data_IF_533746540102
#
_entry.id   IF_533746540102
#
_cell.length_a   1.000
_cell.length_b   1.000
_cell.length_c   1.000
_cell.angle_alpha   90.00
_cell.angle_beta   90.00
_cell.angle_gamma   90.00
#
_symmetry.space_group_name_H-M   'P 1'
#
loop_
_entity.id
_entity.type
_entity.pdbx_description
1 polymer ?
#
# COMPACT_ATOMS: atom_id res chain seq x y z
N UNK A 1 44.95 35.02 -13.21
CA UNK A 1 44.12 35.43 -13.01
C UNK A 1 43.40 34.40 -13.84
N UNK A 2 42.58 33.00 -13.21
CA UNK A 2 42.53 32.57 -12.52
C UNK A 2 42.18 31.36 -12.77
N UNK A 3 42.14 29.93 -12.57
CA UNK A 3 41.74 28.74 -13.31
C UNK A 3 40.27 28.37 -12.66
N UNK A 4 39.33 28.47 -12.77
CA UNK A 4 38.12 27.97 -12.43
C UNK A 4 37.91 26.13 -12.64
N UNK A 5 38.99 25.73 -11.54
CA UNK A 5 38.09 23.92 -11.24
C UNK A 5 36.73 24.23 -10.91
N UNK A 6 35.93 23.43 -12.31
CA UNK A 6 34.72 22.87 -11.38
C UNK A 6 34.73 21.67 -10.12
N UNK A 7 34.75 21.04 -9.33
CA UNK A 7 34.22 20.66 -8.60
C UNK A 7 33.12 19.87 -8.84
N UNK A 8 33.35 18.47 -10.12
CA UNK A 8 32.30 17.86 -9.76
C UNK A 8 31.83 17.10 -8.33
N UNK A 9 30.74 17.18 -8.13
CA UNK A 9 30.05 16.28 -7.12
C UNK A 9 30.13 14.67 -6.49
N UNK A 10 30.42 14.11 -5.69
CA UNK A 10 31.00 13.21 -5.89
C UNK A 10 29.87 12.00 -6.38
N UNK A 11 30.06 11.30 -7.31
CA UNK A 11 29.57 10.15 -8.42
C UNK A 11 28.70 9.01 -7.08
N UNK A 12 27.65 9.53 -6.51
CA UNK A 12 26.85 8.06 -5.63
C UNK A 12 27.02 6.78 -6.42
N UNK A 13 27.57 5.68 -5.70
CA UNK A 13 27.79 4.06 -6.18
C UNK A 13 26.78 3.84 -6.70
N UNK A 14 27.23 3.39 -7.92
CA UNK A 14 26.15 2.40 -9.12
C UNK A 14 24.72 1.99 -8.50
N UNK A 15 25.19 1.15 -7.42
CA UNK A 15 23.76 0.45 -7.26
C UNK A 15 22.90 1.46 -5.82
N UNK A 16 23.12 2.38 -5.67
CA UNK A 16 22.41 3.86 -5.07
C UNK A 16 21.62 4.62 -6.12
N UNK A 17 22.08 4.81 -7.06
CA UNK A 17 21.44 5.12 -8.36
C UNK A 17 20.31 4.36 -8.61
N UNK A 18 21.04 2.66 -8.70
CA UNK A 18 19.98 1.58 -9.15
C UNK A 18 18.70 1.59 -8.28
N UNK A 19 18.62 1.79 -7.18
CA UNK A 19 17.70 1.33 -6.16
C UNK A 19 17.20 3.04 -6.32
N UNK A 20 17.61 4.01 -6.17
CA UNK A 20 16.98 5.59 -6.48
C UNK A 20 15.87 5.21 -7.81
N UNK A 21 16.29 4.55 -8.73
CA UNK A 21 15.45 4.23 -9.93
C UNK A 21 14.51 3.57 -10.36
N UNK A 22 14.70 2.34 -8.97
CA UNK A 22 13.83 1.42 -8.95
C UNK A 22 12.27 2.25 -7.94
N UNK A 23 12.92 3.00 -7.20
CA UNK A 23 12.14 3.48 -6.34
C UNK A 23 11.03 4.75 -6.91
N UNK A 24 11.66 5.13 -8.04
CA UNK A 24 10.81 6.07 -8.61
C UNK A 24 9.70 5.41 -10.02
N UNK A 25 10.37 4.47 -10.13
CA UNK A 25 9.40 4.01 -11.25
C UNK A 25 8.36 3.24 -10.20
N UNK A 26 8.62 2.58 -8.94
CA UNK A 26 7.45 2.15 -8.07
C UNK A 26 6.11 2.96 -7.95
N UNK A 27 6.88 4.29 -7.07
CA UNK A 27 6.18 5.25 -6.88
C UNK A 27 5.26 5.92 -7.86
N UNK A 28 5.71 6.16 -8.88
CA UNK A 28 5.18 6.78 -10.67
C UNK A 28 3.91 5.45 -10.84
N UNK A 29 4.60 3.95 -10.52
CA UNK A 29 3.52 3.15 -11.22
C UNK A 29 2.34 3.01 -10.28
N UNK A 30 2.21 2.61 -8.75
CA UNK A 30 1.14 3.32 -7.83
C UNK A 30 0.24 4.63 -8.66
N UNK A 31 0.42 5.80 -8.45
CA UNK A 31 -0.25 7.28 -9.00
C UNK A 31 -0.21 6.64 -10.59
N UNK A 32 -0.07 6.32 -11.75
CA UNK A 32 -0.69 5.75 -12.43
C UNK A 32 -1.81 4.70 -12.61
N UNK A 33 -1.29 3.86 -11.51
CA UNK A 33 -2.63 2.86 -11.58
C UNK A 33 -3.46 3.13 -10.48
N UNK A 34 -3.21 4.37 -9.81
CA UNK A 34 -4.51 5.32 -9.12
C UNK A 34 -5.15 6.41 -10.27
N UNK A 35 -4.57 6.55 -10.85
CA UNK A 35 -5.25 8.33 -11.84
C UNK A 35 -5.51 7.13 -13.26
N UNK A 36 -4.96 6.23 -13.50
CA UNK A 36 -5.61 5.72 -15.08
C UNK A 36 -6.12 3.92 -15.13
N UNK A 37 -6.21 3.76 -14.13
CA UNK A 37 -5.95 2.13 -14.09
C UNK A 37 -5.40 1.20 -14.32
N UNK A 38 -5.88 0.21 -14.39
CA UNK A 38 -4.95 -0.86 -15.34
C UNK A 38 -4.47 -0.88 -16.75
N UNK A 39 -5.58 -0.86 -17.74
CA UNK A 39 -5.75 -0.36 -18.86
C UNK A 39 -5.04 1.01 -19.37
N UNK A 40 -5.04 1.69 -18.53
CA UNK A 40 -4.18 3.07 -18.84
C UNK A 40 -2.83 3.20 -18.23
N UNK A 41 -2.41 2.04 -17.89
CA UNK A 41 -0.83 1.79 -17.29
C UNK A 41 0.02 1.03 -17.63
N UNK A 42 1.22 1.73 -18.55
CA UNK A 42 2.22 0.74 -19.62
C UNK A 42 3.58 0.99 -18.52
N UNK A 43 4.03 0.14 -19.08
CA UNK A 43 5.78 0.22 -18.41
C UNK A 43 6.27 1.64 -19.13
N UNK A 44 5.68 2.05 -20.40
CA UNK A 44 6.34 2.94 -20.81
C UNK A 44 5.97 4.46 -20.24
N UNK A 45 4.51 4.73 -19.81
CA UNK A 45 3.66 5.50 -19.51
C UNK A 45 4.22 5.86 -18.25
N UNK A 46 4.84 4.99 -17.36
CA UNK A 46 4.91 4.81 -15.83
C UNK A 46 6.66 5.48 -16.27
N UNK A 47 7.65 4.54 -17.09
CA UNK A 47 8.91 5.15 -17.05
C UNK A 47 8.90 7.02 -17.57
N UNK A 48 7.62 7.48 -18.18
CA UNK A 48 8.00 9.04 -18.51
C UNK A 48 7.40 9.55 -17.32
N UNK A 49 6.57 9.49 -16.62
CA UNK A 49 6.11 9.97 -15.47
C UNK A 49 7.46 9.83 -14.65
N UNK A 50 7.86 8.86 -14.11
CA UNK A 50 9.50 8.84 -12.79
C UNK A 50 10.39 9.62 -13.53
N UNK A 51 10.50 10.15 -14.76
CA UNK A 51 11.57 10.56 -15.70
C UNK A 51 12.66 9.73 -15.78
N UNK A 52 12.53 8.33 -16.34
CA UNK A 52 12.92 7.29 -16.09
C UNK A 52 13.33 7.29 -17.59
N UNK A 53 14.59 6.67 -18.97
CA UNK A 53 14.18 5.99 -20.01
C UNK A 53 13.59 4.74 -19.63
N UNK A 54 13.33 4.50 -21.15
CA UNK A 54 12.04 3.25 -21.37
C UNK A 54 13.05 2.06 -21.42
N UNK A 55 14.01 1.93 -21.86
CA UNK A 55 15.15 1.14 -21.44
C UNK A 55 15.56 0.90 -20.23
N UNK A 56 15.59 2.02 -19.07
CA UNK A 56 16.16 1.69 -17.78
C UNK A 56 15.01 0.77 -17.30
N UNK A 57 13.77 1.80 -17.83
CA UNK A 57 12.78 0.78 -17.13
C UNK A 57 12.45 -0.82 -17.21
N UNK A 58 12.92 -0.85 -18.65
CA UNK A 58 12.89 -2.62 -19.22
C UNK A 58 13.73 -3.33 -18.35
N UNK A 59 14.69 -2.73 -18.29
CA UNK A 59 15.96 -3.70 -17.37
C UNK A 59 15.57 -3.54 -15.67
N UNK A 60 14.37 -3.01 -15.05
CA UNK A 60 14.33 -3.17 -14.24
C UNK A 60 12.76 -3.83 -13.62
N UNK A 61 11.96 -3.53 -14.86
CA UNK A 61 10.55 -4.43 -14.88
C UNK A 61 10.71 -4.77 -16.49
N UNK A 62 10.97 -6.15 -16.50
CA UNK A 62 10.84 -6.39 -18.39
C UNK A 62 9.28 -6.77 -18.68
N UNK A 63 8.24 -6.68 -17.03
CA UNK A 63 6.87 -6.78 -17.87
C UNK A 63 5.94 -6.26 -16.88
N UNK A 64 4.23 -5.36 -17.47
CA UNK A 64 3.48 -4.60 -16.62
C UNK A 64 3.25 -4.88 -15.26
N UNK A 65 3.32 -6.28 -15.57
CA UNK A 65 3.07 -7.15 -14.37
C UNK A 65 3.88 -7.33 -13.17
N UNK A 66 5.34 -7.42 -13.51
CA UNK A 66 6.31 -7.20 -12.43
C UNK A 66 6.34 -6.27 -12.01
N UNK A 67 6.12 -5.19 -12.73
CA UNK A 67 6.34 -3.23 -12.18
C UNK A 67 5.17 -3.14 -11.06
N UNK A 68 3.81 -3.46 -11.39
CA UNK A 68 2.83 -3.42 -10.77
C UNK A 68 2.63 -4.11 -9.64
N UNK A 69 3.07 -5.51 -9.54
CA UNK A 69 2.92 -6.30 -8.61
C UNK A 69 3.81 -5.29 -7.18
N UNK A 70 5.03 -5.40 -8.10
CA UNK A 70 6.31 -4.69 -6.99
C UNK A 70 5.86 -3.32 -6.60
N UNK A 71 4.68 -2.83 -7.20
CA UNK A 71 4.86 -1.60 -6.99
C UNK A 71 3.84 -1.15 -5.94
N UNK A 72 2.58 -2.46 -5.52
CA UNK A 72 1.75 -2.65 -4.98
C UNK A 72 2.36 -2.95 -3.64
N UNK A 73 3.44 -4.26 -3.98
CA UNK A 73 4.07 -4.76 -2.58
C UNK A 73 5.10 -3.38 -1.73
N UNK A 74 5.70 -2.66 -2.49
CA UNK A 74 6.73 -2.06 -2.13
C UNK A 74 5.87 -0.54 -1.19
N UNK A 75 4.55 -0.25 -1.83
CA UNK A 75 3.82 1.00 -1.05
C UNK A 75 3.04 -0.02 0.25
N UNK A 76 2.84 -1.45 -0.19
CA UNK A 76 2.30 -1.76 1.12
C UNK A 76 3.39 -2.45 2.17
N UNK A 77 4.08 -2.52 1.81
CA UNK A 77 5.57 -2.34 2.95
C UNK A 77 5.99 -1.05 3.75
N UNK A 78 5.69 -0.06 2.63
CA UNK A 78 5.79 1.58 3.38
C UNK A 78 4.80 1.40 4.46
N UNK A 79 3.99 1.00 4.06
CA UNK A 79 2.22 1.38 4.81
C UNK A 79 2.72 0.45 6.14
N UNK A 80 3.00 -0.70 6.29
CA UNK A 80 3.37 -1.66 7.34
C UNK A 80 4.27 -1.08 8.55
N UNK A 81 5.04 -0.57 7.47
CA UNK A 81 6.19 0.21 7.97
C UNK A 81 6.13 1.48 9.10
N UNK A 82 4.75 2.12 8.77
CA UNK A 82 4.58 3.44 8.88
C UNK A 82 2.99 3.56 10.45
N UNK A 83 2.81 1.87 10.05
CA UNK A 83 1.73 1.76 11.09
C UNK A 83 2.56 1.14 12.14
N UNK A 84 3.36 0.17 11.74
CA UNK A 84 4.11 -0.32 13.24
C UNK A 84 5.04 1.01 13.92
N UNK A 85 5.46 2.18 13.27
CA UNK A 85 6.02 3.59 13.96
C UNK A 85 4.32 4.16 14.50
N UNK A 86 3.50 4.04 14.68
CA UNK A 86 2.30 4.45 14.96
C UNK A 86 2.73 5.00 16.51
N UNK A 87 1.91 5.98 16.94
CA UNK A 87 2.41 6.50 18.54
C UNK A 87 0.89 5.43 18.99
N UNK A 88 0.97 4.71 19.72
CA UNK A 88 -0.73 4.33 20.19
C UNK A 88 -0.73 5.31 21.44
N UNK A 89 -2.56 5.80 20.90
CA UNK A 89 -2.57 6.47 22.24
C UNK A 89 -3.73 6.03 23.24
N UNK A 90 -4.53 5.41 22.13
CA UNK A 90 -6.13 4.44 22.53
C UNK A 90 -6.27 3.28 21.49
N UNK A 91 -7.54 2.80 21.61
CA UNK A 91 -8.04 1.99 21.05
C UNK A 91 -8.55 2.10 19.21
N UNK A 92 -8.69 3.94 19.34
CA UNK A 92 -9.66 4.85 18.58
C UNK A 92 -8.81 4.68 17.64
N UNK A 93 -7.80 5.44 17.57
CA UNK A 93 -6.53 5.99 16.87
C UNK A 93 -5.81 4.70 16.06
N UNK A 94 -5.81 3.42 16.77
CA UNK A 94 -5.43 2.62 16.16
C UNK A 94 -6.20 1.86 15.35
N UNK A 95 -7.59 1.93 15.36
CA UNK A 95 -9.15 1.46 14.46
C UNK A 95 -9.08 2.56 13.69
N UNK A 96 -8.50 4.08 13.48
CA UNK A 96 -8.52 4.70 12.47
C UNK A 96 -7.29 5.10 11.72
N UNK A 97 -6.59 4.48 12.05
CA UNK A 97 -5.30 4.54 11.50
C UNK A 97 -5.31 3.16 10.26
N UNK A 98 -5.68 2.11 11.10
CA UNK A 98 -6.17 0.82 10.11
C UNK A 98 -7.05 1.02 9.08
N UNK A 99 -8.52 1.97 9.13
CA UNK A 99 -9.41 2.79 8.13
C UNK A 99 -8.29 3.25 7.00
N UNK A 100 -7.33 4.77 7.98
CA UNK A 100 -7.32 4.99 6.62
C UNK A 100 -6.06 4.29 5.77
N UNK A 101 -5.53 2.62 5.87
CA UNK A 101 -5.10 2.05 5.07
C UNK A 101 -5.79 1.73 3.70
N UNK A 102 -7.36 2.12 3.98
CA UNK A 102 -8.46 1.31 2.46
C UNK A 102 -8.62 2.54 2.27
N UNK A 103 -8.25 3.75 2.35
CA UNK A 103 -9.29 5.14 2.05
C UNK A 103 -8.98 6.20 1.29
N UNK A 104 -7.47 6.10 0.90
CA UNK A 104 -6.71 6.48 0.17
C UNK A 104 -6.16 5.32 -0.92
N UNK A 105 -5.20 6.57 -1.91
CA UNK A 105 -4.82 6.18 -3.21
C UNK A 105 -4.35 4.86 -3.99
N UNK A 106 -3.28 4.55 -2.35
CA UNK A 106 -2.70 3.33 -2.90
C UNK A 106 -3.89 1.99 -3.05
N UNK A 107 -4.70 2.18 -2.02
CA UNK A 107 -5.90 1.44 -1.65
C UNK A 107 -7.40 1.12 -3.48
N UNK A 108 -6.58 1.90 -4.02
CA UNK A 108 -7.50 3.00 -5.38
C UNK A 108 -6.38 2.07 -6.41
N UNK A 109 -5.24 2.04 -6.57
CA UNK A 109 -4.33 1.59 -7.31
C UNK A 109 -4.31 -0.10 -7.10
N UNK A 110 -4.63 -0.53 -5.96
CA UNK A 110 -4.49 -2.19 -5.45
C UNK A 110 -5.75 -2.46 -6.22
N UNK A 111 -6.80 -2.17 -5.98
CA UNK A 111 -8.06 -2.57 -6.64
C UNK A 111 -8.08 -2.81 -7.87
N UNK A 112 -7.58 -1.66 -8.38
CA UNK A 112 -7.34 -2.02 -9.94
C UNK A 112 -6.87 -3.16 -10.63
N UNK A 113 -5.63 -3.28 -9.47
CA UNK A 113 -4.77 -4.62 -10.01
C UNK A 113 -5.49 -5.81 -9.50
N UNK A 114 -6.67 -6.23 -8.27
CA UNK A 114 -7.70 -6.52 -8.30
C UNK A 114 -8.41 -7.32 -9.46
N UNK A 115 -8.73 -6.40 -9.73
CA UNK A 115 -9.86 -6.21 -10.75
C UNK A 115 -9.42 -7.09 -11.85
N UNK A 116 -7.86 -6.29 -12.14
CA UNK A 116 -6.95 -6.82 -13.41
C UNK A 116 -6.58 -8.81 -13.46
N UNK A 117 -6.43 -8.93 -11.94
CA UNK A 117 -6.05 -10.25 -11.36
C UNK A 117 -7.40 -11.30 -11.70
N UNK A 118 -8.37 -10.53 -11.47
CA UNK A 118 -9.40 -11.14 -11.74
C UNK A 118 -10.04 -12.16 -12.87
N UNK A 119 -9.77 -11.11 -13.94
CA UNK A 119 -9.91 -11.15 -15.31
C UNK A 119 -8.70 -11.37 -16.25
N UNK A 120 -7.59 -11.86 -15.79
CA UNK A 120 -6.14 -12.22 -16.47
C UNK A 120 -5.44 -13.53 -15.46
N UNK A 121 -5.48 -14.54 -16.17
CA UNK A 121 -5.12 -15.93 -15.35
C UNK A 121 -3.86 -15.88 -15.25
N UNK A 122 -3.12 -15.10 -15.85
CA UNK A 122 -1.34 -15.27 -15.79
C UNK A 122 -0.53 -14.63 -14.29
N UNK A 123 -1.83 -13.05 -14.11
CA UNK A 123 -1.33 -12.25 -12.54
C UNK A 123 -1.75 -12.44 -11.90
N UNK A 124 -3.15 -13.97 -11.75
CA UNK A 124 -3.90 -14.17 -10.66
C UNK A 124 -3.09 -14.35 -9.56
N UNK A 125 -2.45 -15.53 -9.96
CA UNK A 125 -1.62 -16.12 -8.53
C UNK A 125 -0.34 -15.21 -8.13
N UNK A 126 -0.01 -14.42 -9.00
CA UNK A 126 1.23 -13.62 -8.36
C UNK A 126 0.29 -12.24 -7.27
N UNK A 127 -0.85 -11.90 -7.88
CA UNK A 127 -1.29 -11.38 -6.81
C UNK A 127 -1.91 -11.49 -6.03
N UNK A 128 -2.93 -12.81 -5.85
CA UNK A 128 -3.71 -13.94 -4.26
C UNK A 128 -2.36 -13.71 -3.49
N UNK A 129 -0.90 -14.30 -3.89
CA UNK A 129 0.14 -14.14 -2.99
C UNK A 129 0.87 -13.21 -2.65
N UNK A 130 0.74 -11.73 -2.97
CA UNK A 130 0.96 -11.05 -2.47
C UNK A 130 -0.22 -10.22 -1.47
N UNK A 131 -1.52 -10.70 -1.68
CA UNK A 131 -2.72 -10.23 -1.08
C UNK A 131 -2.50 -11.02 0.05
N UNK A 132 -2.66 -12.41 0.19
CA UNK A 132 -2.58 -13.27 1.35
C UNK A 132 -1.22 -13.05 1.73
N UNK A 133 -0.26 -12.57 1.73
CA UNK A 133 1.01 -12.16 2.53
C UNK A 133 0.85 -10.58 2.62
N UNK A 134 0.35 -9.36 2.41
CA UNK A 134 0.19 -8.19 3.01
C UNK A 134 -1.12 -8.28 4.28
N UNK A 135 -2.19 -8.98 3.47
CA UNK A 135 -3.53 -9.17 4.78
C UNK A 135 -3.19 -9.68 6.15
N UNK A 136 -1.93 -10.80 5.59
CA UNK A 136 -1.27 -11.60 6.66
C UNK A 136 -0.28 -10.48 7.99
N UNK A 137 0.48 -9.99 7.21
CA UNK A 137 1.13 -8.72 7.91
C UNK A 137 0.61 -7.60 8.74
N UNK A 138 -0.56 -7.70 7.77
CA UNK A 138 -1.85 -6.43 8.55
C UNK A 138 -2.44 -6.85 9.65
N UNK A 139 -2.52 -8.39 9.75
CA UNK A 139 -3.11 -8.33 10.54
C UNK A 139 -2.60 -8.75 11.80
N UNK A 140 -1.02 -9.24 11.69
CA UNK A 140 0.00 -9.18 12.81
C UNK A 140 -0.13 -7.85 13.26
N UNK A 141 -0.21 -6.68 12.53
CA UNK A 141 0.44 -5.13 13.43
C UNK A 141 -0.70 -5.03 13.98
N UNK A 142 -2.06 -5.34 12.80
CA UNK A 142 -3.50 -4.74 13.96
C UNK A 142 -3.05 -5.82 15.90
N UNK A 143 -3.23 -6.75 15.20
CA UNK A 143 -2.86 -7.50 16.48
C UNK A 143 -2.07 -7.11 18.09
N UNK A 144 -0.73 -7.16 16.99
CA UNK A 144 0.17 -5.44 18.28
C UNK A 144 -0.29 -4.65 18.65
N UNK A 145 -1.25 -4.15 17.83
CA UNK A 145 -1.20 -2.41 18.33
C UNK A 145 -2.89 -2.67 18.77
N UNK A 146 -3.38 -3.27 18.83
CA UNK A 146 -4.58 -3.12 19.58
C UNK A 146 -4.24 -3.91 21.00
N UNK A 147 -3.07 -4.47 21.29
CA UNK A 147 -2.88 -5.84 22.59
C UNK A 147 -3.70 -6.80 22.74
N UNK A 148 -4.01 -7.32 21.38
CA UNK A 148 -5.35 -7.83 20.99
C UNK A 148 -4.63 -9.81 21.87
N UNK A 149 -4.85 -10.50 22.38
CA UNK A 149 -5.07 -11.86 22.61
C UNK A 149 -5.77 -12.93 21.92
N UNK A 150 -5.10 -13.00 20.87
CA UNK A 150 -5.64 -14.47 19.96
C UNK A 150 -5.94 -15.81 20.54
N UNK A 151 -5.42 -15.63 21.70
CA UNK A 151 -5.76 -17.48 22.34
C UNK A 151 -7.02 -17.66 23.16
N UNK A 152 -7.44 -16.13 23.41
CA UNK A 152 -9.31 -16.42 23.44
C UNK A 152 -9.90 -16.42 22.32
N UNK A 153 -11.06 -16.76 22.36
CA UNK A 153 -11.99 -17.46 21.58
C UNK A 153 -12.95 -16.26 21.09
N UNK A 154 -12.58 -16.18 19.56
CA UNK A 154 -13.22 -14.72 19.03
C UNK A 154 -12.46 -13.80 18.66
N UNK A 155 -11.36 -13.33 19.30
CA UNK A 155 -9.89 -12.55 19.20
C UNK A 155 -10.32 -12.10 17.80
N UNK A 156 -8.95 -13.30 17.02
CA UNK A 156 -8.79 -13.28 16.00
C UNK A 156 -9.83 -12.72 15.13
N UNK A 157 -11.15 -13.19 15.06
CA UNK A 157 -12.14 -13.05 14.29
C UNK A 157 -12.43 -11.31 14.32
N UNK A 158 -12.19 -10.89 15.62
CA UNK A 158 -12.80 -9.29 16.36
C UNK A 158 -11.81 -8.57 15.39
N UNK A 159 -10.42 -8.82 15.13
CA UNK A 159 -9.51 -8.16 14.81
C UNK A 159 -9.73 -8.74 13.04
N UNK A 160 -9.70 -10.10 12.61
CA UNK A 160 -10.13 -9.93 11.33
C UNK A 160 -11.48 -8.90 10.74
N UNK A 161 -12.02 -9.14 11.35
CA UNK A 161 -13.95 -8.47 11.25
C UNK A 161 -13.33 -7.15 11.39
N UNK A 162 -12.71 -6.14 11.95
CA UNK A 162 -12.63 -4.71 11.89
C UNK A 162 -11.46 -4.78 10.54
N UNK A 163 -10.62 -5.47 10.01
CA UNK A 163 -9.55 -5.11 8.69
C UNK A 163 -10.38 -5.66 7.74
N UNK A 164 -11.81 -6.58 7.36
CA UNK A 164 -12.86 -6.76 6.56
C UNK A 164 -13.79 -5.57 6.34
N UNK A 165 -14.17 -5.02 7.37
CA UNK A 165 -15.23 -3.38 7.37
C UNK A 165 -13.85 -2.79 6.74
N UNK A 166 -12.57 -2.80 7.44
CA UNK A 166 -12.18 -1.36 7.10
C UNK A 166 -11.81 -1.33 5.45
N UNK A 167 -11.41 -2.64 5.29
CA UNK A 167 -11.58 -2.67 3.53
C UNK A 167 -13.17 -2.45 3.26
N UNK A 168 -14.06 -3.03 3.39
CA UNK A 168 -15.25 -1.97 2.92
C UNK A 168 -15.77 -0.44 3.22
N UNK A 169 -15.30 0.02 3.88
CA UNK A 169 -15.31 1.50 3.85
C UNK A 169 -14.53 2.18 2.82
N UNK A 170 -13.41 1.44 2.35
CA UNK A 170 -12.22 1.96 1.89
C UNK A 170 -13.43 1.64 0.05
N UNK A 171 -13.66 0.91 -0.04
CA UNK A 171 -15.01 0.49 -1.35
C UNK A 171 -15.73 1.33 -1.63
N UNK A 172 -16.77 1.67 -0.21
CA UNK A 172 -17.99 2.62 -0.67
C UNK A 172 -17.10 4.22 -0.89
N UNK A 173 -16.16 4.60 0.18
CA UNK A 173 -15.04 5.73 -0.56
C UNK A 173 -15.03 5.97 -1.72
N UNK A 174 -15.03 4.96 -2.56
CA UNK A 174 -14.45 5.33 -4.10
C UNK A 174 -15.66 5.94 -4.72
N UNK A 175 -16.95 5.82 -4.43
CA UNK A 175 -18.30 6.28 -5.15
C UNK A 175 -18.60 7.52 -4.40
N UNK A 176 -18.76 7.81 -3.27
CA UNK A 176 -19.58 9.01 -2.25
C UNK A 176 -18.06 8.99 -1.18
N UNK A 177 -18.39 10.58 -1.22
CA UNK A 177 -17.75 10.81 0.06
C UNK A 177 -18.38 10.88 1.69
N UNK A 178 -18.00 9.74 2.13
CA UNK A 178 -18.84 8.97 3.67
C UNK A 178 -18.44 9.16 4.73
N UNK A 179 -17.48 10.48 4.84
CA UNK A 179 -16.73 10.39 6.09
C UNK A 179 -17.21 10.83 7.37
N UNK A 180 -18.70 11.32 7.22
CA UNK A 180 -19.39 11.80 8.69
C UNK A 180 -19.52 10.10 8.75
N UNK A 181 -20.36 9.22 7.88
CA UNK A 181 -20.67 7.87 8.44
C UNK A 181 -19.46 7.18 8.93
N UNK A 182 -18.49 6.87 8.13
CA UNK A 182 -17.19 6.14 8.26
C UNK A 182 -16.56 6.89 10.03
N UNK A 183 -16.38 7.89 10.20
CA UNK A 183 -16.09 8.28 11.32
C UNK A 183 -17.47 7.47 12.30
N UNK A 184 -18.31 7.88 12.44
CA UNK A 184 -19.58 7.27 13.57
C UNK A 184 -19.32 5.36 14.06
N UNK A 185 -18.95 4.71 12.34
CA UNK A 185 -18.72 3.57 12.42
C UNK A 185 -17.39 3.05 12.80
N UNK A 186 -16.13 3.91 12.92
CA UNK A 186 -14.94 4.00 13.44
C UNK A 186 -14.91 3.83 14.88
N UNK A 187 -15.52 4.88 15.08
CA UNK A 187 -15.89 5.11 16.53
C UNK A 187 -16.83 4.17 17.47
N UNK A 188 -18.14 3.16 16.65
CA UNK A 188 -18.34 2.00 16.91
C UNK A 188 -17.64 0.98 17.10
N UNK A 189 -16.97 0.84 16.71
CA UNK A 189 -16.06 -0.29 16.43
C UNK A 189 -14.76 -0.06 17.44
N UNK A 190 -14.36 1.17 17.99
CA UNK A 190 -13.46 1.13 19.34
C UNK A 190 -14.19 0.83 20.15
N UNK A 191 -15.15 1.24 20.13
CA UNK A 191 -15.62 1.11 21.60
C UNK A 191 -16.50 -0.63 21.76
N UNK A 192 -16.71 -1.60 20.92
CA UNK A 192 -17.10 -3.09 20.38
C UNK A 192 -15.65 -3.54 20.63
N UNK A 193 -14.18 -2.91 20.65
CA UNK A 193 -12.89 -3.60 20.94
C UNK A 193 -12.28 -3.22 22.25
N UNK A 194 -12.98 -2.38 22.75
CA UNK A 194 -12.62 -2.23 23.96
C UNK A 194 -13.25 -3.12 25.04
N UNK A 195 -14.60 -3.34 24.80
CA UNK A 195 -15.69 -4.67 25.50
C UNK A 195 -14.81 -6.07 25.37
N UNK A 196 -14.83 -5.95 24.12
CA UNK A 196 -13.86 -7.35 23.69
C UNK A 196 -12.67 -8.08 23.99
N UNK A 197 -11.16 -6.84 24.31
CA UNK A 197 -9.81 -6.96 24.82
C UNK A 197 -9.77 -6.88 25.64
N UNK A 198 -10.76 -6.05 26.78
CA UNK A 198 -10.55 -5.09 28.02
C UNK A 198 -10.02 -4.31 28.38
#
# INVERSE_FOLDING_TARGET
>A
MGVVTTTSAPKAPKQDRSRATRQRLLAAAVACLAEHGWAGSTVSVVAERAGVSRGAAQHHFPTREDLFTAAVEYVAEERSQALRALPVQDRASVVAALVALYTGPLFRAALHLWVAASNEEQLRPRVTELEARVGRETHRIAVELLGADESRPGVRETVQGLLDMARGLGLANLLTDDTARRERVVAQWAALLDDVLG
#
